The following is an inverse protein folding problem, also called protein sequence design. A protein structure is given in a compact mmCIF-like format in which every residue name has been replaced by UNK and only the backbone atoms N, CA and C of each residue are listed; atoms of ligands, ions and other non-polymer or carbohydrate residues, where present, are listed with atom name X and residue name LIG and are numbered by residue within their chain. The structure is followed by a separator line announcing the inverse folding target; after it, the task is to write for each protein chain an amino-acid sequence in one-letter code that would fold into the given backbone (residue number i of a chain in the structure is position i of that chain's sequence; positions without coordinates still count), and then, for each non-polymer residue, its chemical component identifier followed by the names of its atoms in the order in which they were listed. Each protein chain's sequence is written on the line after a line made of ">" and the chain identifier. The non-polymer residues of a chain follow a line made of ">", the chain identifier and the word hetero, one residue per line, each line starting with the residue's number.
data_IF_637972205083
#
_entry.id   IF_637972205083
#
_cell.length_a   1.000
_cell.length_b   1.000
_cell.length_c   1.000
_cell.angle_alpha   90.00
_cell.angle_beta   90.00
_cell.angle_gamma   90.00
#
_symmetry.space_group_name_H-M   'P 1'
#
loop_
_entity.id
_entity.type
_entity.pdbx_description
1 polymer ?
#
# COMPACT_ATOMS: atom_id res chain seq x y z
N UNK A 1 12.06 -10.40 -33.42
CA UNK A 1 11.99 -9.45 -32.55
C UNK A 1 11.94 -10.04 -31.08
N UNK A 2 13.37 -9.88 -30.47
CA UNK A 2 13.22 -10.09 -28.50
C UNK A 2 12.50 -9.30 -27.80
N UNK A 3 11.23 -9.36 -27.83
CA UNK A 3 11.04 -8.48 -26.72
C UNK A 3 11.02 -9.34 -25.39
N UNK A 4 12.18 -9.10 -24.65
CA UNK A 4 12.85 -9.36 -23.42
C UNK A 4 11.85 -9.23 -22.80
N UNK A 5 10.78 -10.01 -21.84
CA UNK A 5 10.39 -9.82 -20.75
C UNK A 5 10.72 -8.86 -19.69
N UNK A 6 10.65 -7.79 -19.42
CA UNK A 6 10.91 -6.77 -18.45
C UNK A 6 10.38 -7.03 -17.41
N UNK A 7 11.49 -8.12 -16.24
CA UNK A 7 10.90 -8.46 -14.89
C UNK A 7 10.47 -7.02 -14.23
N UNK A 8 9.20 -7.92 -14.03
CA UNK A 8 8.31 -7.05 -12.81
C UNK A 8 9.53 -6.22 -11.89
N UNK A 9 10.09 -5.07 -11.68
CA UNK A 9 10.52 -4.34 -10.19
C UNK A 9 10.07 -5.34 -9.15
N UNK A 10 8.67 -5.31 -9.00
CA UNK A 10 8.21 -5.90 -7.58
C UNK A 10 7.18 -7.45 -7.15
N UNK A 11 7.58 -7.80 -6.15
CA UNK A 11 6.54 -9.14 -6.35
C UNK A 11 5.85 -9.21 -5.19
N UNK A 12 4.46 -9.88 -5.26
CA UNK A 12 2.94 -9.77 -4.18
C UNK A 12 3.55 -10.79 -3.26
N UNK A 13 3.77 -10.52 -1.86
CA UNK A 13 3.81 -11.13 -0.95
C UNK A 13 2.97 -12.16 -0.12
N UNK A 14 3.18 -12.77 0.54
CA UNK A 14 2.03 -13.81 1.46
C UNK A 14 0.90 -13.05 1.90
N UNK A 15 0.91 -11.73 2.03
CA UNK A 15 -0.07 -10.90 2.78
C UNK A 15 -0.96 -10.14 1.46
N UNK A 16 -0.24 -10.65 0.21
CA UNK A 16 -1.01 -9.52 -0.66
C UNK A 16 -0.21 -8.04 -1.21
N UNK A 17 0.76 -7.85 -0.55
CA UNK A 17 1.03 -6.43 -0.91
C UNK A 17 2.68 -6.81 -2.02
N UNK A 18 2.70 -5.66 -2.78
CA UNK A 18 3.35 -5.30 -3.71
C UNK A 18 4.55 -4.65 -2.59
N UNK A 19 5.89 -5.75 -3.13
CA UNK A 19 7.31 -5.47 -2.51
C UNK A 19 7.83 -4.76 -3.48
N UNK A 20 8.84 -4.14 -3.64
CA UNK A 20 10.20 -4.12 -4.39
C UNK A 20 10.83 -5.00 -4.43
N UNK A 21 11.65 -5.82 -5.95
CA UNK A 21 12.59 -7.29 -5.24
C UNK A 21 13.77 -6.62 -5.04
N UNK A 22 14.24 -5.55 -5.04
CA UNK A 22 15.86 -4.90 -4.60
C UNK A 22 15.97 -4.52 -3.23
N UNK A 23 14.73 -4.21 -2.57
CA UNK A 23 14.83 -3.16 -1.22
C UNK A 23 13.91 -4.61 -0.48
N UNK A 24 13.14 -5.11 -0.98
CA UNK A 24 11.95 -5.78 0.19
C UNK A 24 11.15 -4.81 0.75
N UNK A 25 10.94 -3.56 0.22
CA UNK A 25 10.16 -2.09 0.75
C UNK A 25 8.79 -2.14 0.01
N UNK A 26 7.81 -1.96 1.03
CA UNK A 26 6.53 -2.02 0.61
C UNK A 26 6.02 -0.89 -0.85
N UNK A 27 5.39 -1.48 -1.57
CA UNK A 27 5.20 -0.24 -2.72
C UNK A 27 4.26 1.06 -1.84
N UNK A 28 3.40 0.96 -1.81
CA UNK A 28 2.69 1.55 -1.47
C UNK A 28 2.79 3.00 -0.38
N UNK A 29 3.92 2.27 0.74
CA UNK A 29 4.48 2.85 1.08
C UNK A 29 5.53 4.15 0.84
N UNK A 30 6.60 3.45 -0.39
CA UNK A 30 7.16 4.37 -1.10
C UNK A 30 6.28 5.15 -2.30
N UNK A 31 5.12 5.09 -2.79
CA UNK A 31 4.15 5.90 -3.77
C UNK A 31 3.56 7.08 -2.52
N UNK A 32 3.87 6.97 -1.19
CA UNK A 32 3.29 7.77 -0.02
C UNK A 32 4.52 8.71 -0.21
N UNK A 33 5.58 8.22 0.67
CA UNK A 33 6.78 8.94 0.70
C UNK A 33 7.50 10.08 -0.50
N UNK A 34 7.45 9.22 -1.45
CA UNK A 34 7.32 10.19 -2.74
C UNK A 34 6.38 11.03 -3.14
N UNK A 35 5.31 11.22 -2.58
CA UNK A 35 4.12 12.25 -2.91
C UNK A 35 4.55 13.43 -1.77
N UNK A 36 4.67 13.05 -0.46
CA UNK A 36 5.02 13.75 0.57
C UNK A 36 6.65 14.37 0.35
N UNK A 37 7.20 13.64 0.13
CA UNK A 37 8.92 13.97 -0.21
C UNK A 37 9.87 13.60 1.24
N UNK A 38 9.39 12.89 2.07
CA UNK A 38 10.11 12.35 2.97
C UNK A 38 9.33 11.06 3.44
N UNK A 39 10.31 10.31 4.21
CA UNK A 39 9.87 9.23 4.72
C UNK A 39 9.24 9.47 5.78
N UNK A 40 7.81 8.45 5.51
CA UNK A 40 7.09 7.78 6.43
C UNK A 40 7.63 7.41 8.16
N UNK A 41 7.09 7.69 8.78
CA UNK A 41 6.90 7.23 10.30
C UNK A 41 6.42 5.95 10.16
N UNK A 42 8.04 4.93 10.81
CA UNK A 42 7.64 3.24 10.90
C UNK A 42 6.02 3.07 11.77
N UNK A 43 5.36 4.40 12.48
CA UNK A 43 4.65 4.59 13.25
C UNK A 43 3.18 4.52 12.39
N UNK A 44 3.37 5.13 10.84
CA UNK A 44 2.57 5.67 10.04
C UNK A 44 2.20 4.47 9.15
N UNK A 45 0.50 4.10 9.10
CA UNK A 45 -0.54 3.19 8.53
C UNK A 45 -1.09 3.21 7.33
N UNK A 46 -0.34 3.15 6.61
CA UNK A 46 -1.04 3.08 5.25
C UNK A 46 -1.83 2.22 5.00
N UNK A 47 -3.17 2.84 4.52
CA UNK A 47 -4.83 2.04 4.30
C UNK A 47 -4.63 2.13 2.52
N UNK A 48 -5.51 1.13 2.33
CA UNK A 48 -5.94 1.01 0.67
C UNK A 48 -7.53 1.28 0.76
N UNK A 49 -8.30 2.34 0.24
CA UNK A 49 -9.50 2.55 0.60
C UNK A 49 -10.26 1.84 -0.23
N UNK A 50 -10.26 1.36 -1.14
CA UNK A 50 -10.68 0.12 -2.09
C UNK A 50 -10.70 -0.88 -1.53
N UNK A 51 -9.69 -1.38 -0.70
CA UNK A 51 -9.55 -2.81 -0.04
C UNK A 51 -8.41 -3.21 -1.23
N UNK A 52 -8.08 -2.84 -2.02
CA UNK A 52 -6.93 -3.81 -3.11
C UNK A 52 -5.52 -3.84 -2.49
N UNK A 53 -5.22 -4.12 -2.22
CA UNK A 53 -4.25 -3.96 -1.85
C UNK A 53 -2.75 -3.79 -2.80
N UNK A 54 -3.45 -4.04 -4.26
CA UNK A 54 -2.37 -4.22 -5.12
C UNK A 54 -2.71 -2.87 -6.12
N UNK A 55 -3.72 -2.22 -5.60
CA UNK A 55 -3.84 -0.59 -6.30
C UNK A 55 -3.31 -0.10 -5.88
N UNK A 56 -2.20 0.68 -6.09
CA UNK A 56 -1.41 1.59 -5.31
C UNK A 56 -1.05 3.15 -5.83
N UNK A 57 -2.42 3.36 -6.73
CA UNK A 57 -2.43 4.82 -7.17
C UNK A 57 -2.45 5.30 -5.73
N UNK A 58 -2.06 6.91 -5.88
CA UNK A 58 -1.75 7.65 -4.86
C UNK A 58 -3.46 7.93 -4.36
N UNK A 59 -4.22 8.04 -4.93
CA UNK A 59 -5.61 8.27 -4.67
C UNK A 59 -6.61 7.42 -3.91
N UNK A 60 -5.83 5.90 -3.94
CA UNK A 60 -6.27 4.85 -3.57
C UNK A 60 -5.80 4.84 -1.79
N UNK A 61 -4.90 5.84 -1.85
CA UNK A 61 -3.73 5.51 -0.48
C UNK A 61 -4.67 6.51 0.95
N UNK A 62 -4.16 6.06 1.69
CA UNK A 62 -4.28 6.85 2.79
C UNK A 62 -2.74 7.05 3.77
N UNK A 63 -2.36 7.89 4.51
CA UNK A 63 -1.90 7.68 5.40
C UNK A 63 -2.20 8.31 7.16
N UNK A 64 -2.47 7.21 8.12
CA UNK A 64 -2.58 6.90 9.05
C UNK A 64 -1.35 7.39 10.55
N UNK A 65 -1.22 8.30 10.99
CA UNK A 65 -0.01 9.02 11.86
C UNK A 65 -0.28 7.90 13.10
N UNK A 66 -1.70 6.83 13.35
CA UNK A 66 -0.78 5.41 14.31
C UNK A 66 -2.46 4.57 13.83
N UNK A 67 -2.26 3.33 14.60
CA UNK A 67 -2.69 2.22 14.56
C UNK A 67 -4.45 2.17 14.40
N UNK A 68 -4.37 2.79 15.98
CA UNK A 68 -5.80 3.42 16.91
C UNK A 68 -6.74 3.98 15.64
N UNK A 69 -6.04 4.80 14.58
CA UNK A 69 -7.26 6.01 13.58
C UNK A 69 -6.92 4.98 12.62
N UNK A 70 -6.66 4.01 12.18
CA UNK A 70 -6.93 3.43 10.95
C UNK A 70 -7.95 2.17 11.19
N UNK A 71 -7.70 1.69 12.66
CA UNK A 71 -9.16 0.73 13.36
C UNK A 71 -9.86 0.77 12.84
N UNK A 72 -10.27 2.04 13.07
CA UNK A 72 -11.56 3.38 13.33
C UNK A 72 -11.96 3.52 12.08
N UNK A 73 -11.38 3.57 10.96
CA UNK A 73 -11.73 3.65 9.80
C UNK A 73 -12.14 2.14 9.37
N UNK A 74 -11.43 0.39 9.84
CA UNK A 74 -12.00 -0.83 9.37
C UNK A 74 -12.93 -0.92 9.80
N UNK A 75 -13.48 0.03 10.51
CA UNK A 75 -14.85 -0.25 11.26
C UNK A 75 -16.11 0.31 10.42
N UNK A 76 -15.33 1.51 9.94
CA UNK A 76 -16.25 2.11 8.82
C UNK A 76 -16.04 1.85 7.46
N UNK A 77 -14.92 0.98 6.54
CA UNK A 77 -15.21 0.06 5.73
C UNK A 77 -16.07 -0.83 5.94
N UNK A 78 -16.01 -1.69 7.09
CA UNK A 78 -16.98 -2.88 7.28
C UNK A 78 -18.54 -2.55 6.56
N UNK A 79 -18.97 -1.68 6.87
CA UNK A 79 -20.14 -1.33 6.51
C UNK A 79 -20.28 -0.91 5.01
N UNK A 80 -19.55 -0.43 4.66
CA UNK A 80 -19.37 -0.07 3.11
C UNK A 80 -19.26 -1.64 2.04
N UNK A 81 -18.13 -2.14 2.92
CA UNK A 81 -17.56 -3.50 1.72
C UNK A 81 -17.41 -4.82 2.27
N UNK A 82 -18.42 -5.32 3.63
CA UNK A 82 -18.82 -6.18 4.04
C UNK A 82 -17.45 -6.53 4.86
N UNK A 83 -17.48 -7.75 5.71
CA UNK A 83 -16.67 -7.88 6.73
C UNK A 83 -14.70 -8.50 5.44
N UNK A 84 -13.92 -8.57 6.25
CA UNK A 84 -12.43 -8.63 5.35
C UNK A 84 -12.42 -10.61 5.42
#
# INVERSE_FOLDING_TARGET
>A
MHSAMKKLKVYKDKRGYFRFRDSDKLVHRRVLEKFFGHKLSPRTVVHHKNRDKTDNRRENLWAWSNQKRHDAIHKKDKRRFGHW
#
